data_IF_931198332303
#
_entry.id   IF_931198332303
#
_cell.length_a   1.000
_cell.length_b   1.000
_cell.length_c   1.000
_cell.angle_alpha   90.00
_cell.angle_beta   90.00
_cell.angle_gamma   90.00
#
_symmetry.space_group_name_H-M   'P 1'
#
loop_
_entity.id
_entity.type
_entity.pdbx_description
1 polymer ?
#
# COMPACT_ATOMS: atom_id res chain seq x y z
N UNK A 1 -26.62 6.26 -10.20
CA UNK A 1 -25.26 6.24 -8.96
C UNK A 1 -24.85 6.66 -9.21
N UNK A 2 -24.40 8.05 -8.45
CA UNK A 2 -22.96 8.83 -8.49
C UNK A 2 -22.14 7.91 -7.83
N UNK A 3 -20.89 7.53 -8.50
CA UNK A 3 -19.81 7.09 -7.79
C UNK A 3 -19.21 8.18 -7.40
N UNK A 4 -19.08 7.86 -5.82
CA UNK A 4 -18.43 8.66 -5.32
C UNK A 4 -17.24 8.13 -5.70
N UNK A 5 -16.13 9.96 -6.31
CA UNK A 5 -15.17 9.80 -6.70
C UNK A 5 -13.92 9.52 -5.05
N UNK A 6 -13.86 9.04 -5.21
CA UNK A 6 -13.22 8.78 -3.89
C UNK A 6 -11.52 8.98 -4.41
N UNK A 7 -11.72 10.50 -3.94
CA UNK A 7 -10.16 11.23 -4.48
C UNK A 7 -9.61 11.16 -2.77
N UNK A 8 -8.32 10.84 -2.83
CA UNK A 8 -7.69 10.49 -1.62
C UNK A 8 -7.51 12.13 -0.90
N UNK A 9 -7.67 12.29 0.36
CA UNK A 9 -7.28 13.40 0.93
C UNK A 9 -6.17 12.92 2.19
N UNK A 10 -4.99 14.03 2.11
CA UNK A 10 -4.05 13.60 2.70
C UNK A 10 -3.92 14.08 4.45
N UNK A 11 -3.71 13.03 4.82
CA UNK A 11 -3.49 14.12 6.54
C UNK A 11 -2.36 13.43 7.49
N UNK A 12 -1.85 13.91 8.29
CA UNK A 12 -0.45 13.84 9.17
C UNK A 12 -0.91 13.64 10.61
N UNK A 13 -2.32 13.29 10.81
CA UNK A 13 -3.38 13.33 12.25
C UNK A 13 -3.49 12.14 12.45
N UNK A 14 -3.54 11.12 13.65
CA UNK A 14 -4.44 9.92 13.61
C UNK A 14 -5.70 10.37 14.16
N UNK A 15 -6.11 11.09 14.83
CA UNK A 15 -7.42 11.54 15.39
C UNK A 15 -8.50 11.75 13.72
N UNK A 16 -8.12 11.85 12.58
CA UNK A 16 -9.23 12.33 11.24
C UNK A 16 -9.41 10.59 11.19
N UNK A 17 -8.76 9.49 11.59
CA UNK A 17 -9.08 8.23 10.91
C UNK A 17 -8.99 7.16 12.09
N UNK A 18 -9.20 8.10 12.84
CA UNK A 18 -9.27 6.93 14.22
C UNK A 18 -10.48 7.47 14.90
N UNK A 19 -11.45 7.57 14.16
CA UNK A 19 -12.97 7.74 14.76
C UNK A 19 -13.64 6.47 15.09
N UNK A 20 -14.46 6.46 16.35
CA UNK A 20 -15.17 5.53 16.14
C UNK A 20 -16.32 4.89 15.39
N UNK A 21 -15.73 3.36 14.89
CA UNK A 21 -16.60 2.77 14.06
C UNK A 21 -16.71 1.14 14.47
N UNK A 22 -18.06 0.93 14.68
CA UNK A 22 -18.78 -0.63 15.41
C UNK A 22 -19.73 -1.10 14.33
N UNK A 23 -19.39 -2.47 14.31
CA UNK A 23 -20.91 -3.51 13.98
C UNK A 23 -22.38 -2.90 14.57
N UNK A 24 -23.35 -2.27 14.10
CA UNK A 24 -24.63 -2.06 14.07
C UNK A 24 -25.61 -3.11 13.58
N UNK A 25 -26.62 -3.76 14.65
CA UNK A 25 -27.63 -4.27 14.12
C UNK A 25 -28.56 -3.63 12.70
N UNK A 26 -29.07 -4.02 11.72
CA UNK A 26 -29.73 -3.14 11.11
C UNK A 26 -31.33 -3.08 11.34
N UNK A 27 -31.36 -3.57 12.28
CA UNK A 27 -32.94 -3.58 13.19
C UNK A 27 -32.52 -2.56 13.38
N UNK A 28 -31.39 -2.18 14.44
CA UNK A 28 -31.70 -0.67 15.39
C UNK A 28 -31.08 0.40 14.74
N UNK A 29 -30.84 0.47 12.98
CA UNK A 29 -31.38 1.47 12.10
C UNK A 29 -32.07 1.75 11.93
N UNK A 30 -33.10 0.61 11.55
CA UNK A 30 -34.75 0.73 11.18
C UNK A 30 -35.82 0.22 11.34
N UNK A 31 -35.94 0.31 12.60
CA UNK A 31 -36.70 -0.05 14.19
C UNK A 31 -38.27 -0.24 13.15
N UNK A 32 -38.59 0.51 12.72
CA UNK A 32 -39.86 0.44 12.29
C UNK A 32 -40.62 -0.36 10.93
N UNK A 33 -38.87 -1.25 10.58
CA UNK A 33 -39.38 -2.46 9.42
C UNK A 33 -38.90 -3.47 9.83
N UNK A 34 -39.82 -4.48 9.29
CA UNK A 34 -40.07 -5.77 9.66
C UNK A 34 -38.66 -6.53 8.49
N UNK A 35 -37.54 -7.17 8.96
CA UNK A 35 -36.40 -7.34 8.24
C UNK A 35 -36.54 -8.70 8.29
N UNK A 36 -36.70 -9.43 7.07
CA UNK A 36 -36.64 -11.01 6.84
C UNK A 36 -35.65 -11.21 6.35
N UNK A 37 -34.60 -10.30 5.75
CA UNK A 37 -33.04 -11.03 5.14
C UNK A 37 -32.61 -11.32 6.48
N UNK A 38 -31.83 -12.80 6.61
CA UNK A 38 -31.07 -13.25 7.59
C UNK A 38 -29.92 -13.25 7.28
N UNK A 39 -29.34 -12.58 6.63
CA UNK A 39 -28.16 -12.93 5.76
C UNK A 39 -27.85 -11.45 6.24
N UNK A 40 -26.45 -11.01 6.67
CA UNK A 40 -25.77 -9.11 6.31
C UNK A 40 -26.91 -8.19 6.93
N UNK A 41 -26.91 -8.96 8.24
CA UNK A 41 -27.58 -8.46 9.44
C UNK A 41 -26.69 -6.98 10.21
N UNK A 42 -25.71 -7.18 10.11
CA UNK A 42 -24.56 -6.17 10.90
C UNK A 42 -24.01 -4.95 9.76
N UNK A 43 -24.14 -4.24 10.24
CA UNK A 43 -23.94 -3.07 9.42
C UNK A 43 -22.72 -2.58 10.30
N UNK A 44 -21.76 -1.98 9.34
CA UNK A 44 -20.18 -0.99 9.96
C UNK A 44 -20.29 0.24 9.68
N UNK A 45 -20.73 0.73 10.53
CA UNK A 45 -21.68 2.13 11.02
C UNK A 45 -19.86 2.96 11.59
N UNK A 46 -19.84 4.24 11.18
CA UNK A 46 -18.83 4.78 11.82
C UNK A 46 -18.89 6.47 11.64
N UNK A 47 -18.36 7.18 12.14
CA UNK A 47 -18.61 8.65 12.12
C UNK A 47 -17.25 9.57 11.90
N UNK A 48 -16.69 9.98 10.85
CA UNK A 48 -15.93 11.04 10.81
C UNK A 48 -15.75 12.14 10.80
N UNK A 49 -14.70 12.58 12.11
CA UNK A 49 -14.63 14.00 12.22
C UNK A 49 -15.45 14.97 11.60
N UNK A 50 -16.18 15.91 11.94
CA UNK A 50 -16.56 16.55 11.00
C UNK A 50 -17.64 16.43 10.15
N UNK A 51 -18.40 15.03 10.00
CA UNK A 51 -19.03 13.90 9.05
C UNK A 51 -20.35 13.67 9.39
N UNK A 52 -20.98 13.01 8.97
CA UNK A 52 -22.16 12.56 9.23
C UNK A 52 -22.02 11.09 9.49
N UNK A 53 -23.04 10.24 10.28
CA UNK A 53 -22.65 8.66 10.30
C UNK A 53 -23.39 8.18 9.33
N UNK A 54 -21.78 6.90 9.13
CA UNK A 54 -22.13 6.55 7.66
C UNK A 54 -21.93 5.21 7.67
N UNK A 55 -22.62 4.76 7.28
CA UNK A 55 -22.84 3.15 6.85
C UNK A 55 -21.33 2.85 5.69
N UNK A 56 -20.14 2.47 6.22
CA UNK A 56 -19.14 2.23 5.10
C UNK A 56 -19.09 0.51 4.53
N UNK A 57 -19.78 -0.37 5.12
CA UNK A 57 -19.75 -1.79 4.71
C UNK A 57 -21.03 -2.45 5.90
N UNK A 58 -20.86 -3.75 5.22
CA UNK A 58 -21.90 -4.59 5.56
C UNK A 58 -21.19 -6.13 6.06
N UNK A 59 -21.32 -5.91 7.46
CA UNK A 59 -20.40 -7.11 8.30
C UNK A 59 -20.32 -8.52 7.07
N UNK A 60 -19.70 -9.32 6.79
CA UNK A 60 -19.88 -10.72 6.33
C UNK A 60 -19.09 -11.47 6.99
N UNK A 61 -19.56 -13.30 6.59
CA UNK A 61 -18.47 -14.22 7.25
C UNK A 61 -17.23 -13.87 6.62
N UNK A 62 -16.92 -13.27 5.64
CA UNK A 62 -15.19 -12.96 5.62
C UNK A 62 -14.33 -11.46 5.32
N UNK A 63 -15.70 -10.43 6.00
CA UNK A 63 -14.84 -9.28 6.56
C UNK A 63 -14.75 -9.14 7.94
N UNK A 64 -13.68 -8.64 8.52
CA UNK A 64 -13.81 -8.14 9.98
C UNK A 64 -13.21 -6.49 10.19
N UNK A 65 -13.96 -5.79 10.52
CA UNK A 65 -13.72 -4.41 11.07
C UNK A 65 -12.17 -4.23 11.77
N UNK A 66 -11.45 -3.68 11.45
CA UNK A 66 -10.19 -3.32 12.25
C UNK A 66 -10.23 -1.68 12.73
N UNK A 67 -10.75 -1.22 13.79
CA UNK A 67 -10.50 0.22 13.97
C UNK A 67 -8.98 0.59 13.84
N UNK A 68 -8.98 1.72 13.40
CA UNK A 68 -7.40 2.61 12.90
C UNK A 68 -6.68 2.51 14.25
N UNK A 69 -7.60 2.86 15.47
CA UNK A 69 -7.11 2.80 16.73
C UNK A 69 -6.17 1.58 17.19
N UNK A 70 -6.73 0.83 16.74
CA UNK A 70 -6.23 -0.62 17.05
C UNK A 70 -4.58 -0.85 16.10
N UNK A 71 -4.34 -0.12 15.37
CA UNK A 71 -3.18 -0.34 14.41
C UNK A 71 -2.29 1.09 14.73
N UNK A 72 -2.48 2.03 15.70
CA UNK A 72 -2.01 3.00 16.12
C UNK A 72 -1.21 2.51 17.38
N UNK A 73 -2.27 2.06 18.48
CA UNK A 73 -1.83 1.62 19.56
C UNK A 73 -0.43 0.41 19.20
N UNK A 74 -0.50 -0.13 18.62
CA UNK A 74 0.97 -1.24 18.03
C UNK A 74 1.86 -0.32 17.47
N UNK A 75 1.39 0.62 16.26
CA UNK A 75 2.79 1.52 16.24
C UNK A 75 3.50 1.77 17.49
N UNK A 76 2.67 2.75 18.22
CA UNK A 76 2.86 3.07 19.64
C UNK A 76 3.85 2.33 20.11
N UNK A 77 4.01 1.31 20.40
CA UNK A 77 4.17 0.33 21.14
C UNK A 77 5.17 0.10 20.98
N UNK A 78 5.32 -0.29 19.24
CA UNK A 78 6.92 -0.85 18.30
C UNK A 78 7.30 0.70 18.76
N UNK A 79 7.27 1.53 17.91
CA UNK A 79 8.29 2.63 17.82
C UNK A 79 8.15 3.97 18.89
N UNK A 80 7.63 3.65 20.00
CA UNK A 80 7.67 4.30 21.14
C UNK A 80 7.72 5.91 20.53
N UNK A 81 6.20 6.38 20.12
CA UNK A 81 6.27 7.68 18.94
C UNK A 81 6.99 8.54 18.08
N UNK A 82 8.20 7.85 18.06
CA UNK A 82 9.29 7.97 17.37
C UNK A 82 9.15 7.67 15.97
N UNK A 83 8.05 8.18 15.18
CA UNK A 83 7.72 8.10 14.09
C UNK A 83 7.42 9.49 13.41
N UNK A 84 7.16 9.41 12.54
CA UNK A 84 6.32 10.64 11.86
C UNK A 84 5.05 10.01 11.02
N UNK A 85 3.76 10.04 10.76
CA UNK A 85 2.33 9.51 10.08
C UNK A 85 1.67 10.20 8.44
N UNK A 86 2.01 9.90 7.85
CA UNK A 86 1.07 10.33 6.74
C UNK A 86 0.23 9.42 6.13
N UNK A 87 -0.87 9.88 6.03
CA UNK A 87 -1.78 8.88 5.77
C UNK A 87 -2.89 9.57 4.87
N UNK A 88 -3.10 8.63 3.55
CA UNK A 88 -4.13 9.33 2.37
C UNK A 88 -5.56 8.47 2.38
N UNK A 89 -6.74 8.99 3.10
CA UNK A 89 -7.56 8.23 2.83
C UNK A 89 -8.94 8.65 1.89
N UNK A 90 -9.50 8.16 1.77
CA UNK A 90 -11.04 8.52 0.87
C UNK A 90 -12.24 8.19 1.78
N UNK A 91 -12.94 9.32 1.50
CA UNK A 91 -14.82 9.06 1.86
C UNK A 91 -15.26 7.99 2.09
N UNK A 92 -14.83 7.09 1.13
CA UNK A 92 -15.70 5.19 1.11
C UNK A 92 -15.00 4.75 1.84
N UNK A 93 -14.03 5.01 3.26
CA UNK A 93 -13.47 4.40 4.37
C UNK A 93 -12.41 3.74 3.62
N UNK A 94 -11.38 3.86 3.03
CA UNK A 94 -9.79 3.38 2.49
C UNK A 94 -8.87 4.06 3.24
N UNK A 95 -7.87 3.48 3.42
CA UNK A 95 -6.94 4.11 4.27
C UNK A 95 -5.43 3.96 3.56
N UNK A 96 -4.22 4.65 3.68
CA UNK A 96 -2.86 4.50 3.65
C UNK A 96 -2.51 4.48 4.47
N UNK A 97 -1.95 4.13 5.06
CA UNK A 97 -0.95 4.54 6.92
C UNK A 97 0.19 4.43 6.41
N UNK A 98 0.99 5.23 5.87
CA UNK A 98 2.66 5.63 5.83
C UNK A 98 3.10 5.92 7.38
N UNK A 99 3.92 5.07 7.23
CA UNK A 99 4.72 5.03 9.12
C UNK A 99 6.30 5.60 8.71
N UNK A 100 6.34 6.82 8.82
CA UNK A 100 7.80 7.33 8.36
C UNK A 100 8.88 7.02 9.48
N UNK A 101 10.12 6.65 9.73
CA UNK A 101 10.78 5.99 10.52
C UNK A 101 12.04 7.51 10.40
N UNK A 102 12.81 7.85 11.35
CA UNK A 102 14.10 8.68 11.39
C UNK A 102 15.23 7.65 10.57
N UNK A 103 15.31 7.03 10.74
CA UNK A 103 16.07 6.17 9.69
C UNK A 103 15.83 6.31 8.23
N UNK A 104 17.17 6.84 7.41
CA UNK A 104 17.20 6.76 5.65
C UNK A 104 18.32 6.07 4.81
N UNK A 105 18.12 6.63 3.97
CA UNK A 105 18.80 6.60 2.77
C UNK A 105 19.28 7.24 1.86
N UNK A 106 20.72 7.47 1.17
CA UNK A 106 20.54 8.66 0.22
C UNK A 106 20.49 7.82 -1.26
N UNK A 107 20.05 8.02 -1.75
CA UNK A 107 19.37 7.97 -3.30
C UNK A 107 20.26 8.84 -4.71
N UNK A 108 21.01 8.85 -5.11
CA UNK A 108 21.64 10.02 -5.75
C UNK A 108 21.70 11.48 -4.65
N UNK A 109 21.08 12.81 -4.99
CA UNK A 109 21.12 14.02 -4.13
C UNK A 109 20.20 13.76 -2.99
N UNK A 110 18.78 12.63 -2.95
CA UNK A 110 18.05 12.95 -2.16
C UNK A 110 17.92 12.05 -1.22
N UNK A 111 17.70 12.46 -0.09
CA UNK A 111 17.23 11.74 1.38
C UNK A 111 15.84 10.92 1.49
N UNK A 112 15.73 9.82 1.76
CA UNK A 112 14.79 8.69 1.68
C UNK A 112 14.78 8.64 2.94
N UNK A 113 13.52 8.64 3.83
CA UNK A 113 13.42 7.89 5.07
C UNK A 113 12.92 6.59 4.92
N UNK A 114 12.97 5.74 5.84
CA UNK A 114 12.57 4.32 5.98
C UNK A 114 11.02 4.21 6.10
N UNK A 115 10.04 3.05 5.67
CA UNK A 115 8.66 3.54 5.98
C UNK A 115 8.19 2.42 5.80
N UNK A 116 7.09 2.55 6.82
CA UNK A 116 5.84 1.03 6.52
C UNK A 116 4.83 1.11 5.87
N UNK A 117 3.79 0.63 5.05
CA UNK A 117 2.95 1.42 4.44
C UNK A 117 1.96 0.17 6.05
N UNK A 118 0.88 0.54 5.97
CA UNK A 118 -0.16 -0.21 6.34
C UNK A 118 -1.61 0.33 5.80
N UNK A 119 -2.24 -0.56 4.76
CA UNK A 119 -2.86 -0.80 4.39
C UNK A 119 -4.55 -1.14 4.95
N UNK A 120 -5.49 -0.14 4.96
CA UNK A 120 -6.63 -0.64 5.70
C UNK A 120 -8.47 -0.36 5.03
N UNK A 121 -9.09 -0.70 5.34
CA UNK A 121 -10.60 -0.27 4.74
C UNK A 121 -11.80 -0.94 6.05
N UNK A 122 -12.73 0.07 5.74
CA UNK A 122 -13.94 -0.18 6.42
C UNK A 122 -15.07 -0.69 5.38
N UNK A 123 -14.73 -0.62 4.33
CA UNK A 123 -15.99 -1.04 3.59
C UNK A 123 -15.77 -1.90 2.82
N UNK A 124 -14.69 -3.22 3.95
CA UNK A 124 -14.62 -4.63 3.19
C UNK A 124 -13.77 -4.93 1.80
N UNK A 125 -13.87 -3.90 0.83
CA UNK A 125 -13.61 -4.49 -0.26
C UNK A 125 -11.54 -4.21 -0.23
N UNK A 126 -11.21 -3.68 0.68
CA UNK A 126 -8.94 -3.67 0.40
C UNK A 126 -9.23 -4.75 2.19
N UNK A 127 -8.25 -5.52 1.75
CA UNK A 127 -7.61 -6.32 3.23
C UNK A 127 -7.01 -5.37 4.03
N UNK A 128 -6.88 -5.86 5.54
CA UNK A 128 -5.64 -5.32 5.88
C UNK A 128 -4.33 -5.54 5.08
N UNK A 129 -3.41 -5.10 4.92
CA UNK A 129 -2.27 -5.05 4.35
C UNK A 129 -1.02 -4.44 4.79
N UNK A 130 0.13 -4.87 5.13
CA UNK A 130 1.38 -4.51 5.48
C UNK A 130 2.47 -4.26 4.29
N UNK A 131 2.77 -3.67 3.52
CA UNK A 131 3.51 -2.75 2.31
C UNK A 131 2.66 -4.30 0.92
N UNK A 132 1.85 -4.01 1.16
CA UNK A 132 1.18 -4.99 0.03
C UNK A 132 0.70 -5.59 0.52
N UNK A 133 1.25 -6.71 0.87
CA UNK A 133 1.20 -8.57 1.67
C UNK A 133 -0.28 -8.53 2.44
N UNK A 134 -0.88 -9.42 2.38
CA UNK A 134 -1.94 -9.60 3.07
C UNK A 134 -1.76 -10.06 4.65
N UNK A 135 -2.34 -9.41 5.63
CA UNK A 135 -2.04 -9.40 7.43
C UNK A 135 -2.18 -11.13 7.37
N UNK A 136 -3.30 -11.98 6.96
CA UNK A 136 -3.31 -13.67 7.02
C UNK A 136 -2.36 -13.74 6.26
N UNK A 137 -1.70 -13.20 5.01
CA UNK A 137 -0.68 -14.39 4.24
C UNK A 137 0.74 -14.13 5.30
N UNK A 138 1.07 -13.03 5.77
CA UNK A 138 2.14 -13.13 6.68
C UNK A 138 1.82 -13.57 7.66
N UNK A 139 0.79 -13.49 8.54
CA UNK A 139 0.70 -14.37 9.67
C UNK A 139 1.31 -16.06 9.06
N UNK A 140 0.42 -16.54 8.46
CA UNK A 140 0.82 -18.04 8.00
C UNK A 140 2.03 -18.50 7.24
N UNK A 141 2.62 -17.36 6.74
CA UNK A 141 3.95 -18.05 5.61
C UNK A 141 5.37 -17.26 6.35
N UNK A 142 5.32 -17.02 7.45
CA UNK A 142 6.47 -16.43 7.99
C UNK A 142 7.16 -15.61 7.08
N UNK A 143 6.50 -14.55 6.23
CA UNK A 143 7.25 -13.66 5.01
C UNK A 143 7.37 -12.17 6.35
N UNK A 144 8.82 -11.73 6.28
CA UNK A 144 8.93 -10.62 6.04
C UNK A 144 8.40 -9.51 5.74
N UNK A 145 7.43 -8.35 5.91
CA UNK A 145 7.56 -7.22 4.89
C UNK A 145 8.90 -6.73 4.10
N UNK A 146 8.48 -6.66 3.11
CA UNK A 146 9.23 -5.49 2.78
C UNK A 146 10.39 -4.87 3.27
N UNK A 147 10.88 -3.87 2.78
CA UNK A 147 11.22 -2.61 3.22
C UNK A 147 10.66 -1.12 2.25
N UNK A 148 9.94 -0.84 2.53
CA UNK A 148 9.10 0.47 2.15
C UNK A 148 10.21 1.84 2.60
N UNK A 149 10.11 2.83 1.40
CA UNK A 149 11.30 3.75 1.38
C UNK A 149 10.16 5.23 1.37
N UNK A 150 9.93 6.38 2.19
CA UNK A 150 9.23 7.57 1.91
C UNK A 150 10.20 8.45 1.38
N UNK A 151 9.73 9.42 0.77
CA UNK A 151 10.47 10.39 -0.66
C UNK A 151 9.49 11.63 -0.10
N UNK A 152 10.06 12.44 1.32
CA UNK A 152 9.46 13.75 1.08
C UNK A 152 8.76 14.54 -0.08
N UNK A 153 9.75 14.77 -0.89
CA UNK A 153 9.91 15.74 -2.29
C UNK A 153 8.10 15.28 -3.08
N UNK A 154 7.86 14.05 -2.65
CA UNK A 154 6.09 13.57 -3.95
C UNK A 154 5.37 12.88 -2.52
N UNK A 155 5.70 13.05 -1.24
CA UNK A 155 4.95 12.70 -0.43
C UNK A 155 4.14 11.29 -0.04
N UNK A 156 5.39 10.19 -0.60
CA UNK A 156 4.57 9.40 -0.85
C UNK A 156 5.72 8.06 -0.48
N UNK A 157 4.87 6.83 0.07
CA UNK A 157 5.58 5.81 -0.31
C UNK A 157 5.85 4.93 -1.41
N UNK A 158 7.36 4.32 -1.34
CA UNK A 158 7.66 3.59 -2.16
C UNK A 158 7.79 2.34 -2.30
N UNK A 159 6.89 1.71 -2.89
CA UNK A 159 6.31 0.45 -2.85
C UNK A 159 6.67 -0.90 -4.08
N UNK A 160 8.08 -0.44 -4.43
CA UNK A 160 8.92 -0.97 -5.66
C UNK A 160 9.90 -2.07 -4.40
N UNK A 161 9.57 -3.31 -4.14
CA UNK A 161 10.03 -4.74 -3.53
C UNK A 161 10.89 -5.31 -4.07
N UNK A 162 12.22 -5.72 -3.89
CA UNK A 162 12.77 -6.53 -4.28
C UNK A 162 13.35 -7.25 -2.62
N UNK A 163 13.30 -7.42 -1.70
CA UNK A 163 13.67 -7.35 -0.63
C UNK A 163 13.63 -9.39 -0.28
N UNK A 164 12.70 -9.28 -0.95
CA UNK A 164 12.13 -11.02 -0.93
C UNK A 164 12.71 -12.23 -1.69
N UNK A 165 14.30 -11.99 -2.38
CA UNK A 165 15.01 -12.53 -3.42
C UNK A 165 16.21 -12.81 -2.41
N UNK A 166 16.72 -12.02 -1.39
CA UNK A 166 17.88 -11.97 -0.51
C UNK A 166 18.78 -11.68 -1.20
N UNK A 167 19.59 -11.92 -2.62
CA UNK A 167 20.72 -11.42 -3.25
C UNK A 167 19.73 -11.12 -4.66
N UNK A 168 21.06 -10.10 -5.39
CA UNK A 168 21.41 -9.43 -6.76
C UNK A 168 20.80 -10.50 -7.62
N UNK A 169 21.69 -11.25 -7.87
CA UNK A 169 21.51 -12.38 -8.87
C UNK A 169 20.32 -13.05 -8.75
N UNK A 170 19.95 -13.14 -7.54
CA UNK A 170 19.16 -14.55 -7.96
C UNK A 170 17.71 -13.60 -8.32
N UNK A 171 17.44 -12.21 -7.73
CA UNK A 171 16.31 -11.01 -8.57
C UNK A 171 16.63 -10.84 -10.23
N UNK A 172 18.15 -11.24 -10.51
CA UNK A 172 18.16 -10.60 -12.02
C UNK A 172 18.11 -11.43 -13.34
N UNK A 173 17.82 -12.71 -12.22
CA UNK A 173 17.69 -14.42 -13.39
C UNK A 173 15.87 -14.58 -13.29
N UNK A 174 15.62 -14.09 -11.98
CA UNK A 174 14.38 -13.92 -12.16
C UNK A 174 13.52 -12.53 -13.53
N UNK A 175 13.91 -11.78 -12.97
CA UNK A 175 13.57 -10.80 -14.35
C UNK A 175 14.20 -11.09 -15.62
N UNK A 176 14.79 -11.72 -16.11
CA UNK A 176 15.05 -12.25 -16.95
C UNK A 176 14.47 -13.49 -17.78
N UNK A 177 14.12 -14.61 -17.11
CA UNK A 177 12.99 -15.48 -16.40
C UNK A 177 11.89 -15.48 -17.07
N UNK A 178 11.57 -13.98 -16.55
CA UNK A 178 10.13 -13.51 -16.51
C UNK A 178 9.60 -13.68 -18.04
N UNK A 179 8.13 -14.36 -18.23
CA UNK A 179 7.82 -14.56 -19.54
C UNK A 179 7.37 -13.21 -19.53
N UNK A 180 7.03 -12.36 -20.76
CA UNK A 180 7.16 -11.38 -21.67
C UNK A 180 5.12 -11.74 -21.79
N UNK A 181 4.52 -11.54 -21.01
CA UNK A 181 2.82 -11.41 -21.20
C UNK A 181 2.30 -12.38 -21.07
N UNK A 182 0.83 -11.82 -19.96
CA UNK A 182 -0.38 -12.63 -19.46
C UNK A 182 0.59 -13.24 -18.21
N UNK A 183 -0.19 -12.34 -17.23
CA UNK A 183 -0.80 -13.16 -15.46
C UNK A 183 -1.91 -13.99 -15.73
N UNK A 184 -0.70 -15.54 -15.70
CA UNK A 184 -1.76 -16.49 -15.34
C UNK A 184 -0.66 -17.04 -13.97
N UNK A 185 -1.57 -15.83 -13.06
CA UNK A 185 -1.21 -17.29 -11.71
C UNK A 185 -1.51 -18.65 -12.18
N UNK A 186 -0.50 -19.08 -11.82
CA UNK A 186 -0.80 -20.40 -11.53
C UNK A 186 -1.27 -20.58 -9.92
N UNK A 187 -2.22 -21.21 -9.71
CA UNK A 187 -2.30 -21.23 -8.10
C UNK A 187 -1.27 -22.11 -7.72
N UNK A 188 -0.73 -21.33 -6.84
CA UNK A 188 0.18 -22.11 -5.41
C UNK A 188 -1.10 -23.15 -5.25
N UNK A 189 -1.23 -24.35 -4.92
CA UNK A 189 -1.97 -25.53 -4.24
C UNK A 189 -1.07 -24.96 -3.05
N UNK A 190 -2.20 -23.99 -2.56
CA UNK A 190 -2.60 -24.15 -0.73
C UNK A 190 -2.78 -25.48 0.10
N UNK A 191 -1.99 -25.99 0.10
CA UNK A 191 -2.12 -27.12 1.17
C UNK A 191 -3.96 -26.59 2.20
N UNK A 192 -4.61 -27.46 1.88
CA UNK A 192 -5.96 -27.15 2.13
C UNK A 192 -6.19 -27.15 3.86
N UNK A 193 -5.31 -26.92 4.84
CA UNK A 193 -5.37 -26.74 6.11
C UNK A 193 -5.53 -25.14 6.58
N UNK A 194 -5.33 -24.05 5.87
CA UNK A 194 -5.19 -22.99 6.45
C UNK A 194 -6.53 -21.61 6.14
N UNK A 195 -7.60 -22.08 5.18
CA UNK A 195 -9.02 -21.63 4.42
C UNK A 195 -9.55 -21.29 6.36
N UNK A 196 -9.71 -20.03 6.25
CA UNK A 196 -10.10 -19.01 7.40
C UNK A 196 -9.52 -18.98 8.83
N UNK A 197 -8.86 -18.14 9.01
CA UNK A 197 -9.25 -17.77 10.20
C UNK A 197 -10.77 -17.33 10.55
N UNK A 198 -11.43 -18.37 10.81
CA UNK A 198 -12.67 -18.75 11.56
C UNK A 198 -12.60 -17.16 12.33
N UNK A 199 -14.04 -16.27 11.64
CA UNK A 199 -14.37 -15.12 12.23
C UNK A 199 -14.64 -14.94 13.73
N UNK A 200 -14.88 -15.81 14.70
CA UNK A 200 -15.36 -16.07 15.71
C UNK A 200 -14.18 -15.95 16.59
N UNK A 201 -12.86 -15.83 16.49
CA UNK A 201 -11.60 -16.23 17.47
C UNK A 201 -10.38 -14.63 17.15
N UNK A 202 -10.70 -13.61 16.06
CA UNK A 202 -9.85 -12.35 16.22
C UNK A 202 -10.41 -11.63 17.28
N UNK A 203 -9.78 -11.72 18.33
CA UNK A 203 -10.28 -10.70 19.03
C UNK A 203 -8.74 -9.50 19.05
N UNK A 204 -9.10 -8.29 19.34
CA UNK A 204 -8.49 -6.87 19.56
C UNK A 204 -6.80 -6.94 20.04
N UNK A 205 -7.32 -7.84 21.25
CA UNK A 205 -5.64 -8.42 21.69
C UNK A 205 -5.06 -9.34 21.08
N UNK A 206 -5.57 -10.62 20.14
CA UNK A 206 -5.02 -11.11 19.41
C UNK A 206 -4.64 -10.69 18.52
N UNK A 207 -5.02 -9.66 17.71
CA UNK A 207 -4.14 -9.01 16.87
C UNK A 207 -3.72 -7.98 16.87
N UNK A 208 -3.92 -7.74 17.66
CA UNK A 208 -2.76 -6.41 18.82
C UNK A 208 -1.19 -7.34 18.59
N UNK A 209 -1.33 -8.21 19.14
CA UNK A 209 -0.46 -9.23 19.29
C UNK A 209 0.40 -9.69 17.76
N UNK A 210 -0.64 -10.18 17.31
CA UNK A 210 0.01 -10.49 15.84
C UNK A 210 0.83 -9.45 14.95
N UNK A 211 0.13 -8.46 15.05
CA UNK A 211 0.19 -7.30 14.72
C UNK A 211 1.88 -6.78 15.31
N UNK A 212 2.19 -6.56 16.24
CA UNK A 212 3.36 -6.48 17.22
C UNK A 212 4.63 -7.39 16.87
N UNK A 213 4.36 -8.68 16.68
CA UNK A 213 5.48 -9.69 16.09
C UNK A 213 6.08 -9.29 14.68
N UNK A 214 5.04 -8.94 13.75
CA UNK A 214 5.08 -8.98 12.37
C UNK A 214 6.02 -7.38 12.60
N UNK A 215 5.58 -6.53 12.77
CA UNK A 215 6.21 -4.96 12.95
C UNK A 215 7.76 -5.17 13.94
N UNK A 216 7.85 -5.82 14.97
CA UNK A 216 9.46 -5.73 16.27
C UNK A 216 10.52 -5.95 15.32
N UNK A 217 10.31 -7.22 14.42
CA UNK A 217 11.82 -7.64 13.78
C UNK A 217 12.06 -6.13 12.50
N UNK A 218 11.27 -5.05 12.26
CA UNK A 218 11.36 -4.46 11.76
C UNK A 218 12.19 -2.79 12.31
N UNK A 219 12.80 -2.70 13.24
CA UNK A 219 13.52 -1.66 13.84
C UNK A 219 15.32 -1.79 13.47
N UNK A 220 15.27 -3.00 12.98
CA UNK A 220 16.66 -3.40 12.50
C UNK A 220 17.13 -3.92 11.30
N UNK A 221 16.88 -3.01 9.96
CA UNK A 221 17.29 -3.44 9.43
C UNK A 221 18.80 -2.61 8.14
N UNK A 222 19.60 -3.52 7.84
CA UNK A 222 20.61 -3.13 7.19
C UNK A 222 20.01 -2.72 5.67
N UNK A 223 21.23 -2.29 4.68
CA UNK A 223 20.90 -1.92 3.15
C UNK A 223 20.02 -3.23 2.64
N UNK A 224 19.02 -2.83 1.98
CA UNK A 224 18.00 -3.77 1.60
C UNK A 224 18.52 -4.14 -0.11
N UNK A 225 17.83 -5.49 -0.39
CA UNK A 225 17.81 -5.32 -2.26
C UNK A 225 17.43 -4.58 -3.11
N UNK A 226 16.29 -3.77 -2.16
CA UNK A 226 15.38 -2.83 -2.59
C UNK A 226 15.93 -1.33 -2.98
N UNK A 227 17.22 -1.11 -1.89
CA UNK A 227 17.22 -0.23 -1.90
C UNK A 227 18.99 0.22 -3.13
N UNK A 228 19.61 -0.77 -3.25
CA UNK A 228 20.45 -1.58 -4.44
C UNK A 228 19.72 -1.20 -5.37
N UNK A 229 18.77 -1.86 -5.65
CA UNK A 229 17.79 -1.46 -7.41
C UNK A 229 17.48 -0.29 -7.25
N UNK A 230 17.64 0.72 -6.53
CA UNK A 230 16.93 2.03 -6.39
C UNK A 230 18.41 2.59 -6.90
N UNK A 231 19.18 2.84 -6.34
CA UNK A 231 20.88 3.15 -6.63
C UNK A 231 21.20 2.82 -8.09
N UNK A 232 21.06 1.69 -8.59
CA UNK A 232 20.73 1.11 -9.89
C UNK A 232 19.94 2.31 -10.91
N UNK A 233 18.35 2.27 -10.58
CA UNK A 233 17.79 2.89 -11.36
C UNK A 233 18.12 4.51 -11.65
N UNK A 234 18.92 5.02 -10.00
CA UNK A 234 19.51 6.23 -10.11
C UNK A 234 20.56 6.56 -11.31
N UNK A 235 21.71 5.57 -11.71
CA UNK A 235 23.16 5.53 -11.96
C UNK A 235 22.28 5.30 -13.78
N UNK A 236 21.01 4.52 -13.80
CA UNK A 236 20.83 4.62 -15.25
C UNK A 236 20.10 6.13 -15.80
N UNK A 237 20.74 6.81 -16.26
CA UNK A 237 20.40 7.70 -17.38
C UNK A 237 19.35 7.57 -18.87
N UNK A 238 18.27 8.18 -18.74
CA UNK A 238 17.76 8.11 -19.86
C UNK A 238 18.06 8.44 -21.25
N UNK A 239 18.02 7.54 -22.08
CA UNK A 239 18.53 8.11 -23.90
C UNK A 239 17.08 8.53 -24.63
N UNK A 240 17.51 8.42 -25.87
CA UNK A 240 16.60 8.88 -26.75
C UNK A 240 15.94 7.57 -27.07
N UNK A 241 16.30 6.14 -27.21
CA UNK A 241 15.97 4.84 -27.09
C UNK A 241 14.55 4.83 -26.37
N UNK A 242 14.62 5.78 -25.11
CA UNK A 242 13.97 6.29 -23.75
C UNK A 242 12.98 6.60 -23.76
N UNK A 243 12.68 7.32 -24.74
CA UNK A 243 11.66 8.16 -24.38
C UNK A 243 9.81 7.52 -24.98
N UNK A 244 10.15 6.43 -25.12
CA UNK A 244 8.91 5.42 -25.30
C UNK A 244 8.47 4.69 -24.03
N UNK A 245 9.72 4.48 -22.93
CA UNK A 245 9.86 3.36 -21.75
C UNK A 245 8.48 3.90 -21.22
N UNK A 246 7.87 4.69 -20.80
CA UNK A 246 6.64 5.10 -20.08
C UNK A 246 5.61 5.08 -20.43
N UNK A 247 5.55 5.20 -21.70
CA UNK A 247 3.96 4.05 -22.82
C UNK A 247 4.05 2.50 -23.15
N UNK A 248 5.16 1.84 -22.35
CA UNK A 248 5.58 0.77 -22.16
C UNK A 248 5.34 0.05 -20.85
N UNK A 249 5.28 0.70 -20.04
CA UNK A 249 4.76 -0.06 -18.55
C UNK A 249 3.39 0.16 -18.44
N UNK A 250 3.25 -1.06 -17.08
CA UNK A 250 2.22 -1.60 -17.16
C UNK A 250 1.06 -0.69 -16.95
N UNK A 251 0.62 0.10 -16.92
CA UNK A 251 0.15 1.55 -16.71
C UNK A 251 -0.92 1.98 -17.54
N UNK A 252 -1.87 2.87 -17.19
CA UNK A 252 -2.92 3.52 -18.42
C UNK A 252 -2.58 4.21 -18.88
N UNK A 253 -2.95 4.54 -19.80
CA UNK A 253 -2.06 5.95 -20.80
C UNK A 253 -2.35 7.09 -19.86
N UNK A 254 -3.32 7.33 -19.35
CA UNK A 254 -3.24 8.59 -18.46
C UNK A 254 -2.78 9.16 -17.79
N UNK A 255 -2.66 7.81 -16.99
CA UNK A 255 -1.42 7.92 -15.30
C UNK A 255 -0.21 8.10 -16.36
N UNK A 256 0.29 7.26 -17.65
CA UNK A 256 1.48 7.51 -18.37
C UNK A 256 1.82 8.78 -18.39
N UNK A 257 0.42 9.69 -19.25
CA UNK A 257 0.38 10.80 -19.60
C UNK A 257 1.06 11.94 -18.12
N UNK A 258 0.28 11.66 -17.01
CA UNK A 258 0.77 12.15 -15.82
C UNK A 258 2.12 11.95 -15.45
N UNK A 259 2.44 10.88 -15.39
CA UNK A 259 3.77 10.54 -14.94
C UNK A 259 4.87 11.58 -16.00
N UNK A 260 4.68 11.40 -16.77
CA UNK A 260 5.39 12.22 -17.86
C UNK A 260 5.51 13.94 -17.84
N UNK A 261 4.66 14.13 -16.92
CA UNK A 261 3.75 16.13 -16.67
C UNK A 261 5.13 15.96 -15.51
N UNK A 262 4.47 14.97 -14.50
CA UNK A 262 5.92 15.23 -13.43
C UNK A 262 6.81 14.54 -13.27
N UNK A 263 7.33 14.31 -14.07
CA UNK A 263 8.83 13.33 -14.62
C UNK A 263 9.49 15.04 -14.79
N UNK A 264 9.16 15.90 -15.73
CA UNK A 264 9.39 16.86 -16.27
C UNK A 264 9.79 17.84 -14.84
N UNK A 265 8.85 17.98 -14.02
CA UNK A 265 8.68 18.46 -12.81
C UNK A 265 9.66 17.98 -11.97
N UNK A 266 9.77 16.99 -11.82
CA UNK A 266 11.29 16.68 -10.89
C UNK A 266 12.52 16.83 -11.53
N UNK A 267 12.70 16.57 -12.35
CA UNK A 267 13.67 17.34 -13.61
C UNK A 267 13.85 18.64 -12.76
N UNK A 268 12.93 19.49 -13.13
CA UNK A 268 13.53 21.03 -13.08
C UNK A 268 13.83 21.18 -11.53
N UNK A 269 12.88 20.87 -10.63
CA UNK A 269 12.82 20.52 -8.90
C UNK A 269 13.94 20.50 -8.39
N UNK A 270 14.76 19.04 -9.10
CA UNK A 270 16.34 18.43 -8.48
C UNK A 270 17.61 19.22 -9.29
N UNK A 271 17.46 19.64 -10.89
CA UNK A 271 18.24 20.36 -11.48
C UNK A 271 19.08 18.74 -12.38
N UNK A 272 18.41 17.61 -12.14
CA UNK A 272 18.56 16.10 -13.01
C UNK A 272 18.61 15.69 -13.76
N UNK A 273 19.20 14.98 -14.92
CA UNK A 273 18.66 14.26 -15.82
C UNK A 273 17.90 13.59 -15.52
N UNK A 274 17.31 13.52 -17.14
CA UNK A 274 16.34 12.26 -16.35
C UNK A 274 16.43 10.69 -16.40
N UNK A 275 16.46 10.01 -15.50
CA UNK A 275 16.74 8.55 -14.99
C UNK A 275 15.63 7.93 -14.81
N UNK A 276 16.02 6.47 -14.71
CA UNK A 276 14.87 5.23 -14.08
C UNK A 276 14.54 5.63 -12.94
N UNK A 277 15.19 6.28 -12.23
CA UNK A 277 14.56 6.64 -10.94
C UNK A 277 13.56 7.40 -10.78
N UNK A 278 14.06 8.39 -11.34
CA UNK A 278 12.64 9.93 -11.80
C UNK A 278 11.95 9.69 -12.12
N UNK A 279 11.73 8.13 -13.36
CA UNK A 279 10.61 7.64 -13.99
C UNK A 279 9.53 6.86 -13.06
N UNK A 280 10.96 6.00 -12.38
CA UNK A 280 9.89 5.14 -11.34
C UNK A 280 8.97 6.36 -10.16
N UNK A 281 9.75 7.25 -9.71
CA UNK A 281 8.92 8.33 -8.76
C UNK A 281 7.74 8.81 -9.72
N UNK A 282 7.68 9.40 -10.62
CA UNK A 282 6.92 9.80 -11.38
C UNK A 282 5.63 9.54 -11.65
N UNK A 283 6.00 8.01 -11.89
CA UNK A 283 4.72 6.93 -12.06
C UNK A 283 4.16 6.82 -10.27
N UNK A 284 4.67 5.98 -9.53
CA UNK A 284 4.11 6.51 -8.30
C UNK A 284 3.24 7.10 -7.82
N UNK A 285 4.30 8.83 -8.42
CA UNK A 285 3.06 9.59 -8.25
C UNK A 285 2.05 10.28 -8.92
N UNK A 286 1.67 9.58 -9.93
CA UNK A 286 0.46 9.79 -10.87
C UNK A 286 -0.04 8.84 -10.35
N UNK A 287 0.30 6.93 -9.69
CA UNK A 287 -0.46 6.00 -9.07
C UNK A 287 -1.05 6.77 -7.85
N UNK A 288 -1.03 7.52 -7.14
CA UNK A 288 -1.31 7.67 -5.89
C UNK A 288 -1.60 9.25 -5.70
N UNK A 289 -1.70 9.76 -6.69
CA UNK A 289 -2.39 11.22 -6.35
C UNK A 289 -3.76 11.53 -7.84
N UNK A 290 -3.50 11.05 -9.03
CA UNK A 290 -4.67 10.63 -9.90
C UNK A 290 -5.89 10.33 -9.23
N UNK A 291 -6.91 11.39 -10.00
CA UNK A 291 -8.56 10.67 -10.27
C UNK A 291 -8.11 8.90 -11.51
N UNK A 292 -8.56 8.31 -10.52
CA UNK A 292 -8.63 6.90 -11.34
C UNK A 292 -9.84 6.07 -10.46
N UNK A 293 -10.18 4.88 -11.41
CA UNK A 293 -11.25 3.69 -10.57
C UNK A 293 -10.36 2.88 -10.00
N UNK A 294 -8.97 2.71 -10.10
CA UNK A 294 -8.08 1.41 -9.23
C UNK A 294 -8.23 2.02 -7.69
N UNK A 295 -8.58 0.67 -7.07
CA UNK A 295 -8.94 0.57 -5.82
C UNK A 295 -7.00 1.61 -5.47
N UNK A 296 -6.92 1.30 -3.85
CA UNK A 296 -5.78 1.88 -3.27
C UNK A 296 -4.35 0.47 -3.76
N UNK A 297 -5.19 -0.53 -3.26
CA UNK A 297 -4.50 -1.44 -3.54
C UNK A 297 -4.01 -2.18 -4.99
N UNK A 298 -4.71 -2.36 -6.09
CA UNK A 298 -4.42 -2.10 -7.40
C UNK A 298 -3.36 -1.38 -7.67
N UNK A 299 -3.24 0.16 -6.90
CA UNK A 299 -2.51 1.38 -7.14
C UNK A 299 -0.90 0.54 -6.88
N UNK A 300 -0.92 -0.02 -5.55
CA UNK A 300 0.40 -0.89 -5.18
C UNK A 300 0.95 -1.84 -5.87
N UNK A 301 0.07 -2.97 -6.52
CA UNK A 301 0.21 -4.17 -6.96
C UNK A 301 0.72 -3.16 -8.48
N UNK A 302 0.16 -2.39 -9.37
CA UNK A 302 0.92 -1.63 -10.21
C UNK A 302 2.06 -0.51 -10.17
N UNK A 303 2.24 -0.55 -8.79
CA UNK A 303 3.75 0.44 -8.66
C UNK A 303 5.12 -0.94 -8.54
N UNK A 304 4.61 -2.02 -7.73
CA UNK A 304 5.90 -2.80 -7.82
C UNK A 304 6.02 -3.60 -9.13
N UNK A 305 4.94 -3.38 -10.21
CA UNK A 305 5.08 -4.36 -11.35
C UNK A 305 6.17 -2.76 -12.33
N UNK A 306 5.53 -1.85 -11.98
CA UNK A 306 6.51 -0.85 -12.55
C UNK A 306 8.26 -0.63 -12.26
N UNK A 307 8.44 -1.08 -10.81
CA UNK A 307 9.64 -0.97 -10.49
C UNK A 307 10.15 -2.14 -10.61
N UNK A 308 9.64 -3.53 -10.93
CA UNK A 308 9.95 -4.86 -12.15
C UNK A 308 10.67 -4.42 -13.19
N UNK A 309 9.80 -4.36 -13.75
CA UNK A 309 10.17 -3.63 -15.46
C UNK A 309 10.88 -2.76 -15.45
N UNK A 310 10.97 -1.41 -14.66
CA UNK A 310 12.20 -0.83 -14.62
C UNK A 310 13.50 -1.37 -14.57
N UNK A 311 13.57 -2.21 -13.30
CA UNK A 311 14.53 -2.91 -12.85
C UNK A 311 15.37 -3.51 -13.81
N UNK A 312 14.52 -4.55 -14.58
CA UNK A 312 14.48 -5.63 -15.71
C UNK A 312 15.62 -4.81 -16.97
N UNK A 313 14.68 -3.08 -17.16
CA UNK A 313 15.30 -2.76 -18.07
C UNK A 313 16.40 -2.06 -18.03
N UNK A 314 16.78 -2.16 -16.81
CA UNK A 314 18.17 -1.22 -16.43
C UNK A 314 19.40 -1.50 -16.23
N UNK A 315 19.09 -3.20 -16.01
CA UNK A 315 20.12 -4.14 -16.54
C UNK A 315 20.31 -4.94 -17.36
N UNK A 316 19.69 -4.54 -18.59
CA UNK A 316 20.38 -4.72 -20.01
C UNK A 316 20.35 -2.87 -20.63
#
# INVERSE_FOLDING_TARGET
>A
MTYISAQPVLTNDWDDICYPINPVWLTDLLPDYDIIATDRQQLIVGEPLGGRKTIFGIQSADYTIIPNIWIREVIDKVFGKNYTVQIKYTSTGEFSISIILSDGLSIGSESLQRSMIVTNSYNGKTPLTIQGQTFTAMASGGNKPGTSMYRAICQNGLMGWADSFGKLPDYQHWLEDKPKIKDKKQPVKSTQELRKIHHSRLTPELFQAQLFEMLAGQKKARPTLTATIYEHLQQRTMTKADEGMLKRLPIPVQLAKQAQERLRLEERILGASPSYWLMYNAVNHALFNARSSLTLNDRYKLDERVFHQLAASSFT
#
